data_IF_435839449286
#
_entry.id   IF_435839449286
#
_cell.length_a   1.000
_cell.length_b   1.000
_cell.length_c   1.000
_cell.angle_alpha   90.00
_cell.angle_beta   90.00
_cell.angle_gamma   90.00
#
_symmetry.space_group_name_H-M   'P 1'
#
loop_
_entity.id
_entity.type
_entity.pdbx_description
1 polymer ?
#
# COMPACT_ATOMS: atom_id res chain seq x y z
N UNK A 1 13.67 -8.27 -15.03
CA UNK A 1 13.55 -7.31 -14.05
C UNK A 1 12.30 -6.48 -14.48
N UNK A 2 11.25 -6.87 -15.41
CA UNK A 2 9.89 -5.91 -15.37
C UNK A 2 9.12 -6.86 -15.84
N UNK A 3 8.25 -6.91 -14.51
CA UNK A 3 6.54 -7.45 -14.30
C UNK A 3 5.85 -6.58 -13.34
N UNK A 4 6.48 -6.13 -12.57
CA UNK A 4 6.43 -5.04 -10.91
C UNK A 4 6.45 -3.86 -12.12
N UNK A 5 7.57 -3.37 -12.82
CA UNK A 5 7.36 -1.62 -12.82
C UNK A 5 6.48 -1.80 -13.96
N UNK A 6 6.52 -2.55 -15.62
CA UNK A 6 5.52 -2.28 -16.40
C UNK A 6 3.85 -2.17 -15.69
N UNK A 7 3.48 -2.87 -14.94
CA UNK A 7 2.13 -2.78 -14.20
C UNK A 7 2.08 -1.46 -13.75
N UNK A 8 3.30 -0.78 -12.92
CA UNK A 8 3.26 0.46 -11.97
C UNK A 8 3.24 1.59 -13.08
N UNK A 9 3.53 1.52 -14.41
CA UNK A 9 3.22 2.46 -15.65
C UNK A 9 2.15 2.52 -16.31
N UNK A 10 1.13 0.89 -16.18
CA UNK A 10 -0.20 0.92 -16.71
C UNK A 10 -1.07 1.74 -16.04
N UNK A 11 -0.67 1.60 -14.43
CA UNK A 11 -1.84 2.12 -13.50
C UNK A 11 -1.76 3.51 -13.31
N UNK A 12 -0.61 4.13 -13.43
CA UNK A 12 -0.25 5.35 -13.26
C UNK A 12 -0.86 6.47 -13.97
N UNK A 13 -0.74 6.09 -16.19
CA UNK A 13 -1.29 6.41 -16.45
C UNK A 13 -2.68 6.36 -16.88
N UNK A 14 -3.32 5.79 -15.55
CA UNK A 14 -5.21 6.02 -15.82
C UNK A 14 -5.79 7.18 -14.94
N UNK A 15 -5.10 8.10 -14.53
CA UNK A 15 -6.10 9.40 -13.50
C UNK A 15 -4.94 10.22 -13.03
N UNK A 16 -5.06 11.51 -13.70
CA UNK A 16 -5.03 12.96 -13.15
C UNK A 16 -7.07 13.18 -13.53
N UNK A 17 -7.70 13.57 -12.64
CA UNK A 17 -9.25 14.50 -12.49
C UNK A 17 -8.79 15.37 -13.01
N UNK A 18 -8.77 16.17 -14.36
CA UNK A 18 -8.75 17.77 -14.37
C UNK A 18 -10.11 18.17 -13.78
N UNK A 19 -9.65 18.75 -12.57
CA UNK A 19 -10.95 19.73 -12.12
C UNK A 19 -11.26 20.87 -13.46
N UNK A 20 -12.04 20.97 -14.49
CA UNK A 20 -13.10 21.98 -14.71
C UNK A 20 -14.03 22.30 -13.88
N UNK A 21 -13.78 23.82 -13.30
CA UNK A 21 -14.97 24.76 -13.11
C UNK A 21 -15.79 25.23 -14.39
N UNK A 22 -16.65 24.64 -14.39
CA UNK A 22 -17.74 25.50 -15.37
C UNK A 22 -19.22 25.33 -14.95
N UNK A 23 -19.70 26.22 -14.29
CA UNK A 23 -21.25 26.89 -14.19
C UNK A 23 -21.99 26.91 -15.30
N UNK A 24 -22.74 26.36 -15.61
CA UNK A 24 -24.43 26.48 -16.66
C UNK A 24 -25.23 25.82 -16.42
N UNK A 25 -26.44 25.56 -16.07
CA UNK A 25 -27.53 25.33 -16.35
C UNK A 25 -28.24 24.94 -17.64
N UNK A 26 -29.10 24.15 -17.63
CA UNK A 26 -30.29 24.18 -17.90
C UNK A 26 -30.89 22.74 -18.16
N UNK A 27 -31.68 21.88 -17.74
CA UNK A 27 -32.94 21.39 -18.32
C UNK A 27 -32.96 20.13 -18.85
N UNK A 28 -33.75 18.84 -18.57
CA UNK A 28 -35.22 18.61 -19.03
C UNK A 28 -35.00 16.99 -19.20
N UNK A 29 -36.07 16.47 -18.47
CA UNK A 29 -37.07 15.19 -18.92
C UNK A 29 -36.57 13.75 -18.63
N UNK A 30 -36.93 13.09 -17.88
CA UNK A 30 -38.19 11.85 -17.63
C UNK A 30 -37.06 10.66 -17.82
N UNK A 31 -36.17 9.94 -16.84
CA UNK A 31 -37.56 8.53 -15.86
C UNK A 31 -37.05 7.69 -16.72
N UNK A 32 -36.14 6.50 -15.90
CA UNK A 32 -36.93 5.30 -15.37
C UNK A 32 -36.26 4.57 -14.28
N UNK A 33 -37.28 4.97 -13.08
CA UNK A 33 -36.88 3.94 -11.91
C UNK A 33 -37.06 2.28 -12.19
N UNK A 34 -36.06 1.50 -11.55
CA UNK A 34 -36.76 0.52 -10.87
C UNK A 34 -36.20 0.67 -9.42
N UNK A 35 -37.38 0.93 -8.42
CA UNK A 35 -37.03 -0.20 -6.68
C UNK A 35 -37.05 -1.11 -6.60
N UNK A 36 -37.14 -1.91 -5.51
CA UNK A 36 -36.37 -2.41 -4.45
C UNK A 36 -36.06 -3.57 -4.18
N UNK A 37 -34.97 -4.08 -3.36
CA UNK A 37 -34.22 -4.83 -2.49
C UNK A 37 -32.66 -4.66 -2.40
N UNK A 38 -31.90 -5.39 -1.67
CA UNK A 38 -32.11 -4.83 0.05
C UNK A 38 -31.04 -4.72 0.70
N UNK A 39 -31.28 -3.95 1.77
CA UNK A 39 -30.18 -3.81 3.19
C UNK A 39 -29.09 -3.49 2.93
N UNK A 40 -29.40 -1.68 3.90
CA UNK A 40 -28.54 -1.41 4.66
C UNK A 40 -27.01 -1.73 4.69
N UNK A 41 -25.90 -0.67 4.02
CA UNK A 41 -25.68 -0.06 5.57
C UNK A 41 -25.24 1.77 4.74
N UNK A 42 -25.80 2.55 4.89
CA UNK A 42 -24.82 3.81 5.05
C UNK A 42 -23.62 3.80 6.03
N UNK A 43 -22.66 4.04 5.74
CA UNK A 43 -21.10 3.94 5.94
C UNK A 43 -20.29 4.51 5.44
N UNK A 44 -19.97 5.70 6.32
CA UNK A 44 -18.76 6.02 5.39
C UNK A 44 -17.17 5.63 5.25
N UNK A 45 -16.89 6.27 3.87
CA UNK A 45 -16.13 5.77 3.35
C UNK A 45 -14.71 5.31 4.65
N UNK A 46 -14.16 4.29 4.53
CA UNK A 46 -13.96 3.64 5.64
C UNK A 46 -13.11 3.86 5.59
N UNK A 47 -12.29 4.65 7.16
CA UNK A 47 -10.96 5.07 7.14
C UNK A 47 -9.85 3.20 7.16
N UNK A 48 -8.77 3.73 7.13
CA UNK A 48 -7.70 2.78 7.34
C UNK A 48 -7.93 2.49 8.92
N UNK A 49 -8.07 3.07 9.43
CA UNK A 49 -8.48 2.75 10.73
C UNK A 49 -9.68 1.66 11.31
N UNK A 50 -10.50 2.38 11.13
CA UNK A 50 -11.71 1.01 10.61
C UNK A 50 -11.48 -0.43 10.32
N UNK A 51 -10.73 -0.63 8.99
CA UNK A 51 -10.55 -1.48 8.55
C UNK A 51 -9.49 -2.51 9.00
N UNK A 52 -8.95 -1.79 10.01
CA UNK A 52 -7.77 -2.38 10.67
C UNK A 52 -8.60 -3.13 11.80
N UNK A 53 -9.39 -2.77 12.64
CA UNK A 53 -10.47 -2.83 13.99
C UNK A 53 -11.03 -3.78 13.90
N UNK A 54 -11.28 -3.67 12.50
CA UNK A 54 -12.41 -4.65 12.03
C UNK A 54 -11.13 -6.41 11.61
N UNK A 55 -10.13 -6.52 11.12
CA UNK A 55 -9.31 -7.12 11.34
C UNK A 55 -8.41 -7.67 12.38
N UNK A 56 -8.51 -6.73 13.18
CA UNK A 56 -7.78 -6.80 14.75
C UNK A 56 -9.32 -7.74 15.22
N UNK A 57 -10.29 -8.17 15.20
CA UNK A 57 -11.55 -8.10 16.07
C UNK A 57 -11.87 -9.41 15.36
N UNK A 58 -11.15 -9.95 13.72
CA UNK A 58 -10.81 -11.32 13.25
C UNK A 58 -10.14 -12.35 13.79
N UNK A 59 -10.36 -13.44 13.60
CA UNK A 59 -9.78 -14.40 13.84
C UNK A 59 -9.02 -14.93 12.34
N UNK A 60 -7.30 -14.54 12.95
CA UNK A 60 -6.65 -14.16 11.72
C UNK A 60 -6.43 -15.53 10.77
N UNK A 61 -6.92 -17.27 11.91
CA UNK A 61 -6.76 -18.52 11.26
C UNK A 61 -7.29 -18.96 10.56
N UNK A 62 -8.74 -18.31 10.56
CA UNK A 62 -9.68 -18.53 9.62
C UNK A 62 -10.23 -17.68 8.62
N UNK A 63 -10.66 -17.80 7.61
CA UNK A 63 -11.01 -16.96 6.73
C UNK A 63 -12.66 -16.24 6.73
N UNK A 64 -12.71 -15.06 6.79
CA UNK A 64 -14.03 -14.90 7.43
C UNK A 64 -14.98 -14.09 5.96
N UNK A 65 -16.12 -13.67 5.65
CA UNK A 65 -16.37 -12.24 5.01
C UNK A 65 -15.78 -11.25 5.19
N UNK A 66 -16.43 -10.65 6.57
CA UNK A 66 -15.73 -10.06 7.21
C UNK A 66 -14.06 -9.02 6.92
N UNK A 67 -13.38 -10.48 7.02
CA UNK A 67 -11.68 -9.71 6.94
C UNK A 67 -11.69 -9.17 5.50
N UNK A 68 -12.48 -10.46 4.81
CA UNK A 68 -12.15 -10.37 3.06
C UNK A 68 -12.82 -8.54 2.54
N UNK A 69 -14.01 -7.92 3.47
CA UNK A 69 -14.43 -6.96 3.00
C UNK A 69 -13.24 -6.08 3.46
N UNK A 70 -13.13 -6.51 5.15
CA UNK A 70 -11.68 -5.26 5.70
C UNK A 70 -10.42 -4.95 4.62
N UNK A 71 -9.90 -6.24 3.68
CA UNK A 71 -8.96 -6.35 2.77
C UNK A 71 -9.06 -5.48 1.14
N UNK A 72 -10.39 -5.63 1.07
CA UNK A 72 -10.59 -5.49 -0.19
C UNK A 72 -11.16 -3.26 0.32
N UNK A 73 -11.52 -2.96 1.50
CA UNK A 73 -11.88 -1.47 1.59
C UNK A 73 -9.96 -0.81 1.62
N UNK A 74 -9.11 -1.38 2.16
CA UNK A 74 -7.63 -1.76 2.48
C UNK A 74 -7.15 -1.74 0.93
N UNK A 75 -7.36 -2.09 0.16
CA UNK A 75 -6.65 -2.66 -1.15
C UNK A 75 -7.38 -1.18 -2.15
N UNK A 76 -8.86 -0.68 -2.00
CA UNK A 76 -9.21 0.74 -2.37
C UNK A 76 -8.91 1.93 -1.88
N UNK A 77 -8.14 1.90 -0.66
CA UNK A 77 -7.74 2.91 -0.17
C UNK A 77 -5.95 3.10 -0.43
N UNK A 78 -5.61 2.09 -0.80
CA UNK A 78 -4.02 1.87 -1.09
C UNK A 78 -4.39 2.69 -2.72
N UNK A 79 -5.01 2.27 -3.81
CA UNK A 79 -5.14 2.70 -4.89
C UNK A 79 -5.47 4.35 -5.38
N UNK A 80 -6.10 4.35 -3.70
CA UNK A 80 -6.44 6.36 -3.84
C UNK A 80 -4.76 6.94 -3.09
N UNK A 81 -4.16 6.38 -2.72
CA UNK A 81 -2.49 6.60 -2.63
C UNK A 81 -2.67 6.71 -1.47
N UNK A 82 -3.17 5.94 -0.42
CA UNK A 82 -3.16 5.17 1.05
C UNK A 82 -1.53 4.51 1.20
N UNK A 83 -0.22 4.97 1.78
CA UNK A 83 0.46 4.50 2.28
C UNK A 83 0.14 3.74 3.28
N UNK A 84 -0.54 3.59 4.30
CA UNK A 84 -0.56 3.25 5.42
C UNK A 84 -1.76 1.85 5.18
N UNK A 85 -2.46 2.13 4.40
CA UNK A 85 -3.40 1.09 3.54
C UNK A 85 -2.30 -0.26 2.99
N UNK A 86 -1.83 0.36 2.19
CA UNK A 86 -0.99 -0.19 1.02
C UNK A 86 0.30 -1.46 1.84
N UNK A 87 0.04 -0.72 3.50
CA UNK A 87 1.81 -1.07 4.22
C UNK A 87 1.42 -2.09 4.86
N UNK A 88 -0.56 -2.05 5.25
CA UNK A 88 -0.74 -3.32 5.97
C UNK A 88 -1.31 -4.43 5.27
N UNK A 89 -1.60 -4.32 3.86
CA UNK A 89 -1.75 -5.28 2.85
C UNK A 89 -0.60 -6.01 2.71
N UNK A 90 0.66 -5.35 2.49
CA UNK A 90 1.51 -6.03 2.15
C UNK A 90 2.05 -7.28 3.49
N UNK A 91 1.68 -6.65 4.95
CA UNK A 91 1.78 -7.59 5.97
C UNK A 91 0.81 -8.44 5.62
N UNK A 92 -0.23 -8.35 5.36
CA UNK A 92 -1.05 -9.66 5.13
C UNK A 92 -0.55 -10.73 4.35
N UNK A 93 -0.16 -9.92 3.26
CA UNK A 93 0.36 -11.03 2.13
C UNK A 93 1.91 -11.34 2.47
N UNK A 94 2.28 -10.61 3.62
CA UNK A 94 3.64 -11.25 3.87
C UNK A 94 3.38 -12.88 5.25
N UNK A 95 2.41 -12.61 6.08
CA UNK A 95 1.74 -13.29 6.96
C UNK A 95 0.78 -14.49 6.35
N UNK A 96 0.20 -14.49 5.16
CA UNK A 96 -0.88 -15.15 4.67
C UNK A 96 -1.76 -15.42 5.62
N UNK A 97 -2.49 -14.31 6.35
CA UNK A 97 -3.93 -14.35 7.23
C UNK A 97 -4.95 -14.28 6.65
N UNK A 98 -6.22 -13.92 7.21
CA UNK A 98 -7.45 -13.76 7.03
C UNK A 98 -8.05 -14.25 5.87
N UNK A 99 -7.59 -15.69 6.00
CA UNK A 99 -7.97 -16.30 4.42
C UNK A 99 -7.26 -15.95 2.85
N UNK A 100 -6.25 -15.09 3.24
CA UNK A 100 -4.86 -14.71 2.37
C UNK A 100 -3.95 -15.59 2.23
N UNK A 101 -3.65 -16.13 1.20
CA UNK A 101 -2.21 -17.05 1.17
C UNK A 101 -1.09 -15.94 0.76
N UNK A 102 0.01 -16.33 1.54
CA UNK A 102 1.47 -15.65 1.67
C UNK A 102 1.68 -15.40 0.32
N UNK A 103 2.14 -14.42 0.18
CA UNK A 103 2.77 -14.24 -0.99
C UNK A 103 3.82 -13.25 -0.96
N UNK A 104 5.33 -12.89 -0.75
CA UNK A 104 5.96 -12.87 -0.79
C UNK A 104 6.48 -11.54 -1.96
N UNK A 105 6.00 -11.72 -3.20
CA UNK A 105 5.95 -11.03 -4.41
C UNK A 105 4.96 -10.05 -4.26
N UNK A 106 3.58 -10.10 -3.88
CA UNK A 106 2.47 -9.42 -3.94
C UNK A 106 2.82 -8.32 -2.67
N UNK A 107 3.00 -8.83 -1.38
CA UNK A 107 3.95 -8.02 -0.54
C UNK A 107 4.77 -7.02 -0.64
N UNK A 108 5.54 -7.20 -1.71
CA UNK A 108 6.68 -6.02 -1.98
C UNK A 108 6.37 -5.51 -2.77
N UNK A 109 5.06 -5.84 -3.72
CA UNK A 109 4.29 -4.34 -4.39
C UNK A 109 3.14 -3.80 -3.89
N UNK A 110 2.62 -4.33 -2.77
CA UNK A 110 2.03 -2.99 -1.50
C UNK A 110 3.10 -2.50 -1.37
N UNK A 111 4.34 -2.68 -0.56
CA UNK A 111 5.42 -1.78 0.00
C UNK A 111 5.74 -1.11 -0.99
N UNK A 112 6.06 -1.28 -2.25
CA UNK A 112 6.49 -0.38 -3.31
C UNK A 112 5.09 0.69 -3.93
N UNK A 113 4.22 0.55 -3.54
CA UNK A 113 2.91 1.48 -3.66
C UNK A 113 2.91 1.91 -2.65
N UNK A 114 3.21 1.88 -1.73
CA UNK A 114 2.95 2.58 -0.30
C UNK A 114 4.38 3.46 -0.06
N UNK A 115 5.63 3.02 -0.56
CA UNK A 115 6.91 3.70 -0.60
C UNK A 115 6.60 5.02 -1.64
N UNK A 116 5.92 4.57 -2.42
CA UNK A 116 5.69 5.54 -4.26
C UNK A 116 4.72 6.71 -3.38
N UNK A 117 4.14 6.31 -2.28
CA UNK A 117 3.06 7.21 -1.53
C UNK A 117 3.71 8.01 0.05
N UNK A 118 4.87 8.12 -0.40
CA UNK A 118 5.71 8.55 0.71
C UNK A 118 5.72 8.26 1.88
N UNK A 119 5.33 6.77 2.21
CA UNK A 119 4.97 6.34 3.57
C UNK A 119 6.15 5.54 4.04
N UNK A 120 7.02 6.41 5.08
CA UNK A 120 8.79 6.24 5.52
C UNK A 120 8.65 4.13 5.76
N UNK A 121 7.90 3.87 6.74
CA UNK A 121 7.69 2.30 6.98
C UNK A 121 8.01 1.55 5.79
N UNK A 122 6.97 2.05 4.81
CA UNK A 122 6.96 1.22 3.57
C UNK A 122 8.62 1.36 2.82
N UNK A 123 8.93 2.06 2.73
CA UNK A 123 10.31 2.21 2.22
C UNK A 123 11.61 1.67 2.94
N UNK A 124 11.41 2.01 4.43
CA UNK A 124 11.90 1.22 5.19
C UNK A 124 12.10 -0.44 5.34
N UNK A 125 11.00 -1.14 4.99
CA UNK A 125 10.66 -2.59 4.60
C UNK A 125 11.19 -3.31 3.18
N UNK A 126 10.90 -2.33 2.56
CA UNK A 126 11.27 -2.42 0.97
C UNK A 126 12.90 -2.70 0.62
N UNK A 127 13.45 -1.59 1.26
CA UNK A 127 15.09 -1.43 1.50
C UNK A 127 15.30 -3.09 2.23
N UNK A 128 14.80 -3.52 3.18
CA UNK A 128 14.91 -4.74 4.47
C UNK A 128 14.87 -6.14 2.79
N UNK A 129 13.78 -5.67 2.07
CA UNK A 129 13.65 -6.62 0.82
C UNK A 129 14.68 -6.83 -0.30
N UNK A 130 14.99 -5.35 -0.68
CA UNK A 130 15.98 -5.65 -1.50
C UNK A 130 17.42 -5.98 -0.91
N UNK A 131 17.51 -5.91 0.27
CA UNK A 131 19.09 -6.26 0.59
C UNK A 131 18.62 -7.80 1.02
N UNK A 132 17.53 -8.65 1.51
CA UNK A 132 17.36 -10.00 1.58
C UNK A 132 17.40 -10.55 0.15
N UNK A 133 17.11 -10.25 -0.53
CA UNK A 133 16.22 -10.83 -1.96
C UNK A 133 15.01 -11.40 -1.59
N UNK A 134 14.15 -11.46 -0.84
CA UNK A 134 12.93 -12.11 -0.58
C UNK A 134 11.57 -11.03 -1.59
N UNK A 135 11.17 -12.01 -2.36
CA UNK A 135 10.13 -11.48 -3.28
C UNK A 135 10.44 -10.47 -4.42
N UNK A 136 11.62 -9.77 -4.76
CA UNK A 136 12.71 -9.40 -5.15
C UNK A 136 14.14 -9.65 -5.51
N UNK A 137 14.52 -9.26 -6.56
CA UNK A 137 16.07 -9.73 -6.59
C UNK A 137 16.92 -8.50 -5.70
N UNK A 138 17.66 -9.03 -5.14
CA UNK A 138 18.47 -8.77 -3.86
C UNK A 138 19.19 -7.16 -4.87
N UNK A 139 19.31 -6.01 -4.24
CA UNK A 139 20.17 -5.19 -4.57
C UNK A 139 20.25 -4.07 -3.43
N UNK A 140 21.48 -4.12 -2.97
CA UNK A 140 21.49 -3.17 -1.94
C UNK A 140 21.68 -1.99 -2.02
N UNK A 141 22.43 -1.43 -3.43
CA UNK A 141 22.09 -0.12 -3.75
C UNK A 141 20.54 0.52 -3.33
N UNK A 142 19.88 -0.31 -4.52
CA UNK A 142 17.99 0.01 -4.05
C UNK A 142 17.75 0.00 -2.88
N UNK A 143 18.29 -0.95 -1.46
CA UNK A 143 18.29 -0.77 -0.73
C UNK A 143 18.29 0.43 0.42
N UNK A 144 19.89 0.54 0.17
CA UNK A 144 20.08 1.76 0.57
C UNK A 144 19.53 3.16 0.25
N UNK A 145 19.26 3.57 -1.00
CA UNK A 145 18.14 4.06 -1.67
C UNK A 145 16.99 4.77 -0.89
N UNK A 146 16.04 3.54 -0.68
CA UNK A 146 15.14 3.13 -0.25
C UNK A 146 15.34 3.88 0.87
N UNK A 147 16.10 3.04 2.15
CA UNK A 147 16.41 4.00 3.72
C UNK A 147 16.78 5.71 3.96
N UNK A 148 17.40 5.61 2.55
CA UNK A 148 17.79 7.64 2.02
C UNK A 148 16.21 8.57 2.59
N UNK A 149 15.41 7.65 1.32
CA UNK A 149 14.62 8.87 1.18
C UNK A 149 13.66 8.41 2.28
N UNK A 150 13.09 7.37 3.33
CA UNK A 150 12.44 7.20 4.35
C UNK A 150 13.32 8.30 5.84
N UNK A 151 14.84 7.77 5.78
CA UNK A 151 15.43 8.87 6.67
C UNK A 151 15.27 10.57 6.86
N UNK A 152 14.97 11.18 5.40
CA UNK A 152 14.96 12.18 5.55
C UNK A 152 13.23 12.73 5.47
N UNK A 153 12.69 11.35 5.27
CA UNK A 153 10.82 12.08 5.90
C UNK A 153 10.81 11.56 7.55
N UNK A 154 12.69 11.44 8.20
CA UNK A 154 12.58 10.91 9.60
C UNK A 154 12.02 9.90 9.92
N UNK A 155 12.18 8.80 9.25
CA UNK A 155 12.09 7.49 10.12
C UNK A 155 13.33 7.26 10.62
N UNK A 156 13.48 7.00 11.99
CA UNK A 156 14.24 6.57 12.95
C UNK A 156 14.89 5.42 12.55
N UNK A 157 14.42 4.43 11.99
CA UNK A 157 14.81 3.05 11.99
C UNK A 157 15.58 3.12 10.72
N UNK A 158 15.56 3.89 9.70
CA UNK A 158 15.89 4.39 8.41
C UNK A 158 17.12 4.63 8.51
N UNK A 159 17.34 5.89 9.60
CA UNK A 159 18.35 6.47 10.15
C UNK A 159 19.24 5.89 10.90
N UNK A 160 18.95 4.90 11.37
CA UNK A 160 19.88 4.06 12.51
C UNK A 160 20.49 3.25 11.18
N UNK A 161 20.01 2.75 10.28
CA UNK A 161 20.70 1.81 9.24
C UNK A 161 21.37 2.38 8.58
N UNK A 162 20.99 3.59 8.13
CA UNK A 162 21.96 4.56 7.38
C UNK A 162 23.18 4.45 7.63
N UNK A 163 23.36 4.91 9.41
CA UNK A 163 24.20 5.47 10.37
C UNK A 163 25.33 3.97 10.37
N UNK A 164 24.44 2.33 10.34
CA UNK A 164 25.37 2.22 10.96
C UNK A 164 25.70 1.38 9.56
N UNK A 165 25.64 1.38 8.25
CA UNK A 165 25.76 1.43 6.70
C UNK A 165 27.31 2.10 6.41
N UNK A 166 26.81 3.85 7.31
CA UNK A 166 28.25 4.42 6.63
C UNK A 166 29.22 4.24 7.71
N UNK A 167 29.29 3.72 8.92
CA UNK A 167 30.32 3.48 9.49
C UNK A 167 31.06 2.31 9.25
N UNK A 168 30.28 0.92 8.77
CA UNK A 168 30.38 0.00 7.93
C UNK A 168 31.52 0.49 6.69
N UNK A 169 31.14 1.05 6.17
CA UNK A 169 31.99 1.44 4.93
C UNK A 169 32.83 2.62 5.33
N UNK A 170 33.29 3.16 6.34
CA UNK A 170 34.87 3.85 6.71
C UNK A 170 35.36 2.92 7.58
N UNK A 171 35.05 1.84 8.19
CA UNK A 171 36.04 1.27 9.06
C UNK A 171 36.69 -0.22 7.42
N UNK A 172 36.01 0.36 6.44
CA UNK A 172 36.74 -0.95 4.83
C UNK A 172 37.49 0.14 4.09
N UNK A 173 37.69 1.09 4.62
CA UNK A 173 38.47 2.06 3.50
C UNK A 173 40.03 2.83 4.88
N UNK A 174 40.03 2.29 6.01
CA UNK A 174 41.40 2.40 7.31
C UNK A 174 41.57 1.29 6.70
#
# INVERSE_FOLDING_TARGET
SSSSEEWLKSRLRGGKPQVKSSMKEKNSCAQSEPSPASGKSQGLAPNVEEALKVLESCDASRPDITSREAIAQLEGLCERGNGRAGFNLAQIYEKGNYGVLADTSKSVEFLHSSALNDYPPAMYHLGIRYLSGKGVAANKTRAIEWWRKAARLGHEKSQMRLGVYMLDQGQKAS
#
